data_IF_153254960451
#
_entry.id   IF_153254960451
#
_cell.length_a   1.000
_cell.length_b   1.000
_cell.length_c   1.000
_cell.angle_alpha   90.00
_cell.angle_beta   90.00
_cell.angle_gamma   90.00
#
_symmetry.space_group_name_H-M   'P 1'
#
loop_
_entity.id
_entity.type
_entity.pdbx_description
1 polymer ?
#
# COMPACT_ATOMS: atom_id res chain seq x y z
N UNK A 1 -11.94 -7.70 -32.44
CA UNK A 1 -11.40 -7.38 -31.21
C UNK A 1 -11.54 -7.75 -29.93
N UNK A 2 -10.62 -7.67 -28.88
CA UNK A 2 -10.80 -8.10 -27.67
C UNK A 2 -11.88 -8.08 -26.89
N UNK A 3 -12.78 -8.67 -25.73
CA UNK A 3 -13.64 -7.92 -25.14
C UNK A 3 -12.69 -6.99 -24.16
N UNK A 4 -12.91 -5.86 -23.95
CA UNK A 4 -12.56 -4.79 -22.53
C UNK A 4 -12.70 -5.86 -21.54
N UNK A 5 -11.82 -6.19 -20.41
CA UNK A 5 -12.09 -6.94 -19.61
C UNK A 5 -12.67 -5.84 -18.34
N UNK A 6 -13.45 -6.41 -17.65
CA UNK A 6 -14.15 -5.72 -16.65
C UNK A 6 -13.42 -5.88 -15.18
N UNK A 7 -12.19 -7.07 -15.34
CA UNK A 7 -11.53 -7.37 -13.81
C UNK A 7 -10.10 -7.14 -14.61
N UNK A 8 -9.28 -7.00 -14.12
CA UNK A 8 -7.74 -7.66 -14.30
C UNK A 8 -7.13 -7.92 -13.06
N UNK A 9 -6.43 -9.40 -12.50
CA UNK A 9 -5.90 -9.82 -12.06
C UNK A 9 -4.37 -9.85 -12.09
N UNK A 10 -3.07 -9.40 -11.72
CA UNK A 10 -1.64 -8.73 -11.46
C UNK A 10 -1.42 -9.50 -10.40
N UNK A 11 -0.32 -10.81 -10.36
CA UNK A 11 0.00 -11.24 -9.24
C UNK A 11 2.01 -11.14 -9.49
N UNK A 12 2.29 -9.99 -9.01
CA UNK A 12 3.65 -9.81 -8.55
C UNK A 12 4.11 -8.75 -9.58
N UNK A 13 3.37 -8.03 -10.84
CA UNK A 13 3.51 -7.52 -11.90
C UNK A 13 5.02 -7.11 -11.93
N UNK A 14 5.49 -6.77 -11.35
CA UNK A 14 6.85 -5.64 -10.94
C UNK A 14 8.33 -6.69 -10.38
N UNK A 15 8.13 -7.71 -10.11
CA UNK A 15 8.79 -8.44 -9.41
C UNK A 15 10.16 -8.20 -9.65
N UNK A 16 10.35 -8.37 -11.11
CA UNK A 16 11.95 -8.29 -11.88
C UNK A 16 12.22 -6.96 -12.39
N UNK A 17 11.31 -5.65 -11.73
CA UNK A 17 11.27 -4.47 -12.17
C UNK A 17 12.27 -3.84 -11.34
N UNK A 18 13.02 -2.65 -11.82
CA UNK A 18 13.66 -1.57 -10.79
C UNK A 18 12.62 -0.75 -10.62
N UNK A 19 13.33 -0.03 -9.33
CA UNK A 19 11.93 0.90 -8.79
C UNK A 19 11.20 1.75 -10.06
N UNK A 20 12.24 2.57 -10.96
CA UNK A 20 11.44 3.16 -11.81
C UNK A 20 10.57 2.63 -12.72
N UNK A 21 10.47 1.06 -13.31
CA UNK A 21 9.99 0.63 -13.87
C UNK A 21 8.53 0.17 -12.98
N UNK A 22 8.33 -0.12 -11.87
CA UNK A 22 7.75 -0.40 -10.40
C UNK A 22 6.36 1.04 -11.16
N UNK A 23 6.84 2.13 -10.26
CA UNK A 23 6.34 3.07 -10.79
C UNK A 23 5.81 3.19 -11.84
N UNK A 24 6.18 3.14 -13.40
CA UNK A 24 5.39 3.22 -14.42
C UNK A 24 4.24 1.96 -14.74
N UNK A 25 4.48 0.84 -13.62
CA UNK A 25 3.22 0.08 -14.00
C UNK A 25 2.47 0.79 -13.01
N UNK A 26 2.47 0.92 -11.66
CA UNK A 26 1.85 1.62 -10.98
C UNK A 26 0.89 2.80 -11.75
N UNK A 27 1.13 3.56 -12.06
CA UNK A 27 0.89 4.69 -12.94
C UNK A 27 -0.06 3.77 -14.17
N UNK A 28 0.03 2.94 -14.52
CA UNK A 28 -0.51 2.44 -15.46
C UNK A 28 -1.86 2.07 -15.56
N UNK A 29 -1.37 1.11 -14.09
CA UNK A 29 -2.34 0.25 -13.53
C UNK A 29 -3.66 1.50 -13.43
N UNK A 30 -3.39 2.11 -12.28
CA UNK A 30 -4.19 3.33 -12.05
C UNK A 30 -5.05 4.21 -13.20
N UNK A 31 -3.95 4.29 -14.29
CA UNK A 31 -4.78 5.15 -15.88
C UNK A 31 -5.63 3.85 -16.06
N UNK A 32 -5.58 2.46 -16.64
CA UNK A 32 -6.65 1.89 -16.97
C UNK A 32 -7.67 1.65 -15.69
N UNK A 33 -7.65 2.12 -14.62
CA UNK A 33 -8.93 2.01 -13.17
C UNK A 33 -9.80 3.36 -13.62
N UNK A 34 -8.50 4.61 -13.72
CA UNK A 34 -9.46 5.90 -13.71
C UNK A 34 -10.45 5.94 -14.90
N UNK A 35 -9.57 5.73 -15.99
CA UNK A 35 -10.00 6.21 -17.55
C UNK A 35 -10.92 5.13 -17.47
N UNK A 36 -10.40 3.82 -18.00
CA UNK A 36 -11.59 2.98 -18.04
C UNK A 36 -12.34 2.51 -17.49
N UNK A 37 -12.56 2.48 -16.15
CA UNK A 37 -13.31 1.90 -15.36
C UNK A 37 -12.81 0.47 -14.71
N UNK A 38 -11.98 0.06 -15.05
CA UNK A 38 -11.42 -1.53 -15.15
C UNK A 38 -11.11 -2.23 -13.83
N UNK A 39 -11.80 -2.62 -13.23
CA UNK A 39 -11.44 -3.30 -11.40
C UNK A 39 -9.75 -3.70 -11.40
N UNK A 40 -8.61 -3.47 -11.17
CA UNK A 40 -7.51 -4.34 -10.93
C UNK A 40 -7.78 -4.95 -9.37
N UNK A 41 -7.09 -5.96 -9.17
CA UNK A 41 -6.66 -6.61 -8.26
C UNK A 41 -5.40 -6.92 -8.51
N UNK A 42 -4.25 -6.15 -7.38
CA UNK A 42 -3.28 -6.34 -7.10
C UNK A 42 -2.23 -6.95 -6.64
N UNK A 43 -1.73 -8.16 -6.59
CA UNK A 43 -1.14 -8.56 -5.69
C UNK A 43 0.74 -8.26 -5.42
N UNK A 44 1.12 -8.13 -4.58
CA UNK A 44 2.45 -7.64 -3.91
C UNK A 44 2.81 -7.81 -2.67
N UNK A 45 4.08 -7.73 -3.06
CA UNK A 45 4.33 -7.66 -1.45
C UNK A 45 5.12 -6.00 -0.94
N UNK A 46 5.35 -5.54 -1.67
CA UNK A 46 6.09 -4.06 -2.15
C UNK A 46 4.77 -3.26 -1.44
N UNK A 47 4.94 -2.25 -0.32
CA UNK A 47 4.11 -1.65 0.47
C UNK A 47 4.20 0.00 0.00
N UNK A 48 5.01 -0.03 -0.60
CA UNK A 48 5.30 1.36 -1.50
C UNK A 48 4.04 0.97 -2.82
N UNK A 49 3.93 0.10 -3.79
CA UNK A 49 3.13 -0.03 -4.42
C UNK A 49 1.42 -0.28 -4.03
N UNK A 50 1.66 -0.78 -2.81
CA UNK A 50 -0.39 -0.80 -1.97
C UNK A 50 -0.42 0.06 -1.82
N UNK A 51 0.18 1.45 -1.53
CA UNK A 51 -0.16 2.25 -0.61
C UNK A 51 -0.94 3.25 -1.88
N UNK A 52 -0.90 3.02 -3.25
CA UNK A 52 -1.99 3.14 -4.47
C UNK A 52 -2.91 2.67 -4.57
N UNK A 53 -2.89 1.81 -3.82
CA UNK A 53 -4.86 1.03 -4.06
C UNK A 53 -5.80 2.00 -3.39
N UNK A 54 -7.56 1.80 -3.39
CA UNK A 54 -8.27 2.25 -2.77
C UNK A 54 -8.63 1.41 -1.80
N UNK A 55 -8.56 -0.09 -2.21
CA UNK A 55 -8.46 -0.97 -0.76
C UNK A 55 -7.44 -1.82 -0.67
N UNK A 56 -6.83 -2.20 0.73
CA UNK A 56 -5.75 -3.07 0.62
C UNK A 56 -6.31 -4.65 1.49
N UNK A 57 -5.58 -5.69 1.44
CA UNK A 57 -6.31 -6.75 2.03
C UNK A 57 -5.56 -7.21 2.20
N UNK A 58 -5.01 -7.88 3.26
CA UNK A 58 -3.17 -8.47 3.99
C UNK A 58 -4.34 -9.95 4.03
N UNK A 59 -3.38 -10.88 3.38
CA UNK A 59 -3.52 -12.33 3.40
C UNK A 59 -2.43 -13.18 4.25
N UNK A 60 -2.88 -14.33 5.21
CA UNK A 60 -1.76 -15.36 5.46
C UNK A 60 -2.59 -16.53 5.34
N UNK A 61 -1.47 -17.28 4.94
CA UNK A 61 -1.58 -18.79 5.11
C UNK A 61 -3.00 -18.71 4.80
N UNK A 62 -4.00 -18.18 3.28
CA UNK A 62 -4.59 -18.69 2.26
C UNK A 62 -6.36 -17.81 3.37
N UNK A 63 -5.56 -16.84 4.61
CA UNK A 63 -6.68 -16.19 4.80
C UNK A 63 -7.09 -14.60 5.08
N UNK A 64 -7.85 -14.07 4.47
CA UNK A 64 -8.27 -12.69 5.28
C UNK A 64 -7.57 -12.65 6.46
N UNK A 65 -6.68 -11.28 6.88
CA UNK A 65 -6.26 -11.44 8.18
C UNK A 65 -7.10 -10.29 8.53
N UNK A 66 -6.72 -8.57 7.57
CA UNK A 66 -7.57 -7.63 7.77
C UNK A 66 -7.89 -6.61 6.40
N UNK A 67 -8.83 -6.18 6.32
CA UNK A 67 -8.97 -5.13 5.29
C UNK A 67 -9.16 -3.98 5.18
N UNK A 68 -9.44 -3.04 4.41
CA UNK A 68 -9.58 -1.26 4.27
C UNK A 68 -8.46 -0.61 3.66
N UNK A 69 -8.85 0.33 4.04
CA UNK A 69 -8.14 1.69 3.13
C UNK A 69 -6.49 1.36 3.50
N UNK A 70 -5.44 2.02 2.16
CA UNK A 70 -4.23 2.13 3.14
C UNK A 70 -3.90 2.55 4.12
N UNK A 71 -4.44 3.60 4.74
CA UNK A 71 -4.27 4.35 5.75
C UNK A 71 -4.98 3.39 6.93
N UNK A 72 -6.16 2.54 6.92
CA UNK A 72 -6.58 1.64 8.02
C UNK A 72 -5.67 0.63 8.08
N UNK A 73 -4.96 0.21 7.02
CA UNK A 73 -4.37 -1.04 6.59
C UNK A 73 -2.92 -1.05 7.26
N UNK A 74 -1.85 0.35 7.23
CA UNK A 74 -0.84 0.09 6.91
C UNK A 74 -0.39 1.34 8.65
N UNK A 75 -1.57 1.45 9.11
CA UNK A 75 -1.62 1.95 10.48
C UNK A 75 -1.00 1.42 11.59
N UNK A 76 -1.48 -0.14 11.12
CA UNK A 76 -1.49 -1.59 12.13
C UNK A 76 0.31 -1.77 11.96
N UNK A 77 1.12 -1.05 12.50
CA UNK A 77 2.56 -1.30 12.15
C UNK A 77 2.70 -2.76 12.63
N UNK A 78 2.31 -2.82 13.83
CA UNK A 78 2.90 -4.06 14.99
C UNK A 78 2.25 -5.93 14.31
N UNK A 79 0.99 -5.34 13.75
CA UNK A 79 0.24 -6.47 13.28
C UNK A 79 0.90 -7.33 11.64
N UNK A 80 1.20 -5.91 10.90
CA UNK A 80 2.09 -6.21 9.73
C UNK A 80 3.48 -6.64 10.11
N UNK A 81 3.56 -6.57 11.03
CA UNK A 81 5.17 -6.76 10.95
C UNK A 81 4.98 -8.63 12.05
N UNK A 82 4.01 -9.04 12.52
CA UNK A 82 4.32 -9.97 12.91
C UNK A 82 3.79 -11.12 12.17
N UNK A 83 3.05 -10.16 11.20
CA UNK A 83 2.43 -11.31 9.50
C UNK A 83 4.20 -11.08 8.61
N UNK A 84 5.46 -11.17 9.38
CA UNK A 84 6.21 -10.95 8.30
C UNK A 84 6.34 -9.71 7.46
N UNK A 85 5.43 -8.43 7.33
CA UNK A 85 5.18 -8.13 6.32
C UNK A 85 6.06 -6.47 6.40
N UNK A 86 6.51 -5.82 5.84
CA UNK A 86 6.84 -4.49 6.15
C UNK A 86 5.93 -3.19 5.89
N UNK A 87 5.73 -2.65 7.12
CA UNK A 87 4.68 -1.76 7.00
C UNK A 87 5.78 0.08 6.20
N UNK A 88 5.08 0.82 5.64
CA UNK A 88 5.63 1.84 5.09
C UNK A 88 6.39 2.62 5.67
N UNK A 89 7.56 2.90 5.61
CA UNK A 89 8.82 3.53 6.11
C UNK A 89 8.08 4.83 7.17
N UNK A 90 7.43 5.61 6.53
CA UNK A 90 6.94 6.73 7.68
C UNK A 90 6.20 5.89 8.60
N UNK A 91 5.15 5.41 8.29
CA UNK A 91 4.04 4.85 9.14
C UNK A 91 4.87 3.87 10.42
N UNK A 92 5.95 3.03 10.17
CA UNK A 92 6.92 2.40 11.10
C UNK A 92 7.98 3.73 11.73
N UNK A 93 8.36 4.87 10.99
CA UNK A 93 9.13 6.21 12.23
C UNK A 93 7.74 6.94 12.75
N UNK A 94 6.57 7.03 12.40
CA UNK A 94 5.78 7.70 13.20
C UNK A 94 5.09 6.66 14.29
N UNK A 95 5.39 5.36 14.23
CA UNK A 95 4.64 4.22 15.24
C UNK A 95 5.97 4.41 16.65
N UNK A 96 7.23 4.43 15.82
CA UNK A 96 8.58 4.68 17.06
C UNK A 96 8.18 5.91 18.18
N UNK A 97 8.32 7.00 17.20
CA UNK A 97 7.94 8.38 17.55
C UNK A 97 7.17 8.52 18.63
N UNK A 98 6.00 7.84 18.44
CA UNK A 98 4.79 7.73 19.22
C UNK A 98 4.97 7.04 20.59
N UNK A 99 5.73 6.16 20.37
CA UNK A 99 6.30 4.77 21.68
C UNK A 99 7.00 6.09 22.15
N UNK A 100 8.05 6.61 22.00
CA UNK A 100 9.04 7.26 22.52
C UNK A 100 8.06 8.75 23.31
N UNK A 101 6.86 8.87 22.88
CA UNK A 101 6.01 10.04 23.40
C UNK A 101 5.75 11.07 22.86
N UNK A 102 6.30 11.10 21.38
CA UNK A 102 6.27 12.01 20.83
C UNK A 102 4.93 12.10 20.12
N UNK A 103 3.95 12.79 20.30
CA UNK A 103 2.21 12.81 19.85
C UNK A 103 2.71 13.33 17.77
N UNK A 104 1.81 12.14 17.68
CA UNK A 104 1.95 12.35 16.38
C UNK A 104 0.11 12.07 16.08
N UNK A 105 -0.41 12.28 14.80
CA UNK A 105 -1.23 11.28 14.43
C UNK A 105 -1.21 9.76 14.13
N UNK A 106 -2.23 9.19 14.25
CA UNK A 106 -1.81 7.17 13.98
C UNK A 106 -2.27 7.13 12.62
N UNK A 107 -2.27 7.76 11.88
CA UNK A 107 -2.85 7.47 10.36
C UNK A 107 -1.48 8.27 9.28
N UNK A 108 -0.08 8.17 9.82
CA UNK A 108 0.49 8.93 8.78
C UNK A 108 1.43 7.19 8.15
N UNK A 109 1.28 7.10 6.85
CA UNK A 109 1.78 6.42 5.71
C UNK A 109 2.26 7.36 4.69
N UNK A 110 2.53 8.41 4.51
CA UNK A 110 3.56 8.65 3.73
C UNK A 110 4.20 9.31 4.27
N UNK A 111 5.65 9.36 3.23
CA UNK A 111 6.83 10.48 3.86
C UNK A 111 6.08 11.74 4.12
N UNK A 112 5.44 12.32 2.98
CA UNK A 112 5.13 13.59 3.23
C UNK A 112 3.79 13.94 4.83
N UNK A 113 3.27 13.00 4.34
CA UNK A 113 2.22 13.63 5.90
C UNK A 113 3.06 12.98 7.26
N UNK A 114 4.66 12.66 7.63
CA UNK A 114 5.16 12.55 8.34
C UNK A 114 5.94 13.87 8.71
N UNK A 115 6.67 14.34 7.85
CA UNK A 115 7.36 15.46 7.46
C UNK A 115 6.41 16.93 7.95
N UNK A 116 5.36 16.82 7.41
CA UNK A 116 4.37 17.34 7.88
C UNK A 116 3.89 17.71 9.22
N UNK A 117 3.26 16.67 9.71
CA UNK A 117 3.11 16.39 10.91
C UNK A 117 4.73 16.41 12.31
N UNK A 118 5.90 16.48 11.84
CA UNK A 118 6.85 17.04 12.56
C UNK A 118 7.40 18.04 12.63
N UNK A 119 6.81 19.23 11.09
CA UNK A 119 7.29 20.51 10.92
C UNK A 119 6.57 21.37 11.47
N UNK A 120 5.31 21.08 12.69
CA UNK A 120 4.32 21.75 12.97
C UNK A 120 5.01 22.31 14.27
#
# INVERSE_FOLDING_TARGET
MALEPQCIVLDEPTAMLDPQGRKEIVSTVKSLNKDKGITIVYITHYMTEALAADRVVVMEKGHIRFMGTPKEVFCRVDELEKLGLEAPLAAKIASELRKSGIKLPKDIITDEELAQALCQ
#
